data_IF_981910159548
#
_entry.id   IF_981910159548
#
_cell.length_a   1.000
_cell.length_b   1.000
_cell.length_c   1.000
_cell.angle_alpha   90.00
_cell.angle_beta   90.00
_cell.angle_gamma   90.00
#
_symmetry.space_group_name_H-M   'P 1'
#
loop_
_entity.id
_entity.type
_entity.pdbx_description
1 polymer ?
#
# COMPACT_ATOMS: atom_id res chain seq x y z
N UNK A 1 -13.57 6.51 -4.96
CA UNK A 1 -13.84 4.30 -5.14
C UNK A 1 -14.93 4.26 -4.98
N UNK A 2 -16.30 4.21 -4.84
CA UNK A 2 -17.40 3.94 -4.07
C UNK A 2 -18.04 3.00 -5.03
N UNK A 3 -18.23 1.78 -4.76
CA UNK A 3 -18.78 0.49 -5.49
C UNK A 3 -19.89 0.92 -6.01
N UNK A 4 -20.38 1.57 -7.12
CA UNK A 4 -21.62 2.22 -7.81
C UNK A 4 -22.25 0.53 -8.49
N UNK A 5 -23.06 -0.09 -8.56
CA UNK A 5 -23.08 -1.42 -8.96
C UNK A 5 -23.48 -0.91 -10.95
N UNK A 6 -23.69 0.21 -11.38
CA UNK A 6 -23.32 0.78 -12.97
C UNK A 6 -22.33 0.91 -13.04
N UNK A 7 -21.35 1.35 -12.40
CA UNK A 7 -19.78 1.78 -12.92
C UNK A 7 -19.08 -0.10 -13.27
N UNK A 8 -19.75 -0.55 -11.71
CA UNK A 8 -19.08 -1.72 -11.84
C UNK A 8 -19.58 -2.76 -13.33
N UNK A 9 -21.11 -2.68 -13.67
CA UNK A 9 -21.59 -3.36 -14.74
C UNK A 9 -20.44 -2.76 -15.80
N UNK A 10 -20.42 -1.14 -16.18
CA UNK A 10 -19.68 -0.73 -17.15
C UNK A 10 -18.45 -0.87 -17.02
N UNK A 11 -17.57 -1.20 -15.94
CA UNK A 11 -16.35 -1.92 -15.97
C UNK A 11 -15.83 -3.24 -16.72
N UNK A 12 -17.24 -3.84 -16.62
CA UNK A 12 -16.92 -4.89 -17.21
C UNK A 12 -17.51 -5.51 -18.71
N UNK A 13 -17.76 -4.75 -19.18
CA UNK A 13 -18.30 -4.65 -20.63
C UNK A 13 -17.32 -3.91 -21.23
N UNK A 14 -16.26 -3.29 -20.78
CA UNK A 14 -14.91 -2.34 -21.52
C UNK A 14 -13.77 -3.89 -21.71
N UNK A 15 -12.64 -3.43 -22.34
CA UNK A 15 -11.82 -4.27 -23.10
C UNK A 15 -10.93 -4.04 -21.82
N UNK A 16 -11.11 -5.93 -21.28
CA UNK A 16 -10.20 -6.20 -20.12
C UNK A 16 -9.25 -6.97 -20.68
N UNK A 17 -7.54 -6.75 -20.04
CA UNK A 17 -6.37 -7.33 -20.80
C UNK A 17 -6.33 -9.04 -20.22
N UNK A 18 -6.11 -9.40 -21.88
CA UNK A 18 -6.13 -11.06 -21.89
C UNK A 18 -5.41 -11.61 -21.67
N UNK A 19 -4.03 -11.36 -20.57
CA UNK A 19 -3.15 -12.24 -20.14
C UNK A 19 -1.75 -12.23 -21.11
N UNK A 20 -1.64 -11.30 -22.45
CA UNK A 20 -0.38 -11.27 -22.96
C UNK A 20 0.44 -9.99 -22.83
N UNK A 21 1.06 -10.52 -22.17
CA UNK A 21 2.43 -9.17 -22.38
C UNK A 21 2.93 -9.44 -23.21
N UNK A 22 3.15 -8.16 -23.91
CA UNK A 22 3.99 -7.82 -25.01
C UNK A 22 5.47 -8.41 -24.70
N UNK A 23 6.18 -8.19 -23.80
CA UNK A 23 7.26 -8.03 -22.83
C UNK A 23 7.61 -8.27 -21.37
N UNK A 24 7.67 -8.98 -21.13
CA UNK A 24 8.82 -9.81 -19.54
C UNK A 24 9.42 -8.32 -19.48
N UNK A 25 9.03 -7.69 -18.19
CA UNK A 25 9.85 -6.75 -17.78
C UNK A 25 11.51 -7.15 -17.16
N UNK A 26 12.65 -7.12 -18.46
CA UNK A 26 13.38 -7.22 -17.96
C UNK A 26 14.63 -5.93 -17.15
N UNK A 27 14.53 -6.27 -15.80
CA UNK A 27 14.97 -5.77 -14.76
C UNK A 27 16.31 -5.86 -15.02
N UNK A 28 17.54 -4.91 -14.84
CA UNK A 28 19.29 -4.75 -14.78
C UNK A 28 19.34 -5.70 -13.81
N UNK A 29 20.11 -6.71 -13.93
CA UNK A 29 20.65 -7.48 -12.94
C UNK A 29 21.31 -6.91 -11.63
N UNK A 30 21.97 -5.59 -11.82
CA UNK A 30 22.02 -4.73 -11.09
C UNK A 30 21.28 -3.82 -10.00
N UNK A 31 20.24 -3.61 -10.48
CA UNK A 31 19.22 -2.98 -9.79
C UNK A 31 18.64 -3.07 -8.58
N UNK A 32 18.83 -2.32 -8.08
CA UNK A 32 18.76 -2.25 -6.56
C UNK A 32 17.68 -3.00 -6.17
N UNK A 33 17.35 -4.15 -5.26
CA UNK A 33 16.25 -4.60 -4.73
C UNK A 33 16.42 -4.44 -3.55
N UNK A 34 15.20 -3.83 -3.20
CA UNK A 34 14.66 -3.36 -1.88
C UNK A 34 13.33 -4.70 -1.13
N UNK A 35 14.29 -4.77 0.19
CA UNK A 35 13.95 -6.05 0.47
C UNK A 35 13.08 -5.28 1.66
N UNK A 36 11.80 -6.13 3.00
CA UNK A 36 11.72 -5.80 4.22
C UNK A 36 13.27 -5.50 5.36
N UNK A 37 12.24 -4.50 6.09
CA UNK A 37 14.28 -3.47 6.42
C UNK A 37 15.26 -3.53 5.89
N UNK A 38 15.62 -2.59 4.76
CA UNK A 38 16.44 -2.35 3.89
C UNK A 38 15.88 -0.75 4.38
N UNK A 39 17.30 -0.45 4.32
CA UNK A 39 17.52 1.13 4.90
C UNK A 39 17.21 2.05 3.05
N UNK A 40 16.46 2.74 2.97
CA UNK A 40 16.33 3.50 1.91
C UNK A 40 17.86 4.45 1.09
N UNK A 41 18.66 4.35 0.41
CA UNK A 41 19.28 4.67 0.12
C UNK A 41 19.49 6.25 0.05
N UNK A 42 19.82 7.28 0.60
CA UNK A 42 19.96 9.00 0.99
C UNK A 42 18.90 8.96 2.10
N UNK A 43 18.01 7.98 2.42
CA UNK A 43 17.14 7.99 3.67
C UNK A 43 17.49 7.11 4.93
N UNK A 44 18.70 6.89 5.18
CA UNK A 44 19.04 5.65 6.61
C UNK A 44 18.26 6.06 7.62
N UNK A 45 17.36 6.53 8.17
CA UNK A 45 16.08 7.21 9.23
C UNK A 45 15.38 6.19 9.03
N UNK A 46 14.90 6.44 7.10
CA UNK A 46 13.32 5.21 7.01
C UNK A 46 13.90 3.90 6.23
N UNK A 47 12.84 3.14 6.34
CA UNK A 47 12.94 1.46 6.43
C UNK A 47 11.92 1.02 5.54
N UNK A 48 12.32 0.01 4.29
CA UNK A 48 11.51 -0.74 4.01
C UNK A 48 10.52 -1.57 4.69
N UNK A 49 9.28 -1.52 4.59
CA UNK A 49 8.49 -2.45 4.79
C UNK A 49 7.54 -3.16 3.94
N UNK A 50 8.47 -4.53 3.85
CA UNK A 50 7.10 -5.73 2.72
C UNK A 50 5.60 -5.75 2.90
N UNK A 51 4.84 -5.61 1.90
CA UNK A 51 3.20 -5.17 2.51
C UNK A 51 2.37 -6.02 1.25
N UNK A 52 2.66 -7.63 1.22
CA UNK A 52 2.17 -7.88 0.12
C UNK A 52 0.61 -7.95 0.63
N UNK A 53 -0.15 -7.89 -0.79
CA UNK A 53 -1.76 -7.79 -0.63
C UNK A 53 -2.21 -7.10 -1.44
N UNK A 54 -2.07 -5.48 -2.16
CA UNK A 54 -2.43 -5.41 -3.40
C UNK A 54 -2.05 -5.76 -4.36
N UNK A 55 -0.43 -5.26 -4.48
CA UNK A 55 0.30 -6.39 -5.28
C UNK A 55 1.33 -7.33 -4.65
N UNK A 56 1.78 -8.45 -5.01
CA UNK A 56 3.15 -9.40 -4.32
C UNK A 56 3.90 -8.54 -3.71
N UNK A 57 4.50 -7.41 -4.70
CA UNK A 57 5.68 -6.89 -4.50
C UNK A 57 5.71 -5.18 -4.02
N UNK A 58 4.30 -5.22 -3.62
CA UNK A 58 3.96 -3.75 -2.85
C UNK A 58 5.06 -3.47 -1.73
N UNK A 59 5.35 -2.57 -0.96
CA UNK A 59 6.21 -1.91 -0.36
C UNK A 59 5.79 -0.87 0.43
N UNK A 60 5.87 -0.38 1.69
CA UNK A 60 5.92 1.45 2.37
C UNK A 60 7.00 1.46 2.98
N UNK A 61 7.51 2.70 2.88
CA UNK A 61 8.65 3.46 3.73
C UNK A 61 8.67 3.61 4.77
N UNK A 62 8.52 3.53 5.88
CA UNK A 62 8.43 3.57 7.18
C UNK A 62 9.75 4.80 7.99
N UNK A 63 9.28 5.97 8.88
CA UNK A 63 10.08 6.80 9.32
C UNK A 63 9.90 6.71 10.72
N UNK A 64 10.67 6.10 11.69
CA UNK A 64 10.18 5.48 13.21
C UNK A 64 10.22 7.20 14.05
N UNK A 65 11.33 8.23 13.51
CA UNK A 65 10.94 9.35 14.70
C UNK A 65 10.21 9.77 14.07
N UNK A 66 9.58 10.46 13.07
CA UNK A 66 8.37 10.81 13.42
C UNK A 66 6.84 10.22 13.01
N UNK A 67 7.11 8.83 13.17
CA UNK A 67 5.90 7.90 12.88
C UNK A 67 5.42 8.55 11.53
N UNK A 68 6.01 8.51 10.47
CA UNK A 68 5.30 8.72 9.12
C UNK A 68 5.76 7.49 8.29
N UNK A 69 4.50 6.70 7.93
CA UNK A 69 4.31 6.00 6.97
C UNK A 69 3.56 6.14 5.47
N UNK A 70 4.55 5.97 4.47
CA UNK A 70 4.01 6.17 3.14
C UNK A 70 3.72 4.67 3.29
N UNK A 71 2.45 5.21 2.44
CA UNK A 71 2.04 3.49 1.78
C UNK A 71 1.82 2.66 0.55
N UNK A 72 2.06 3.95 -0.14
CA UNK A 72 1.39 3.75 -1.54
C UNK A 72 -0.21 3.30 -1.60
N UNK A 73 -0.20 2.19 -2.06
CA UNK A 73 -2.02 1.60 -2.41
C UNK A 73 -1.94 0.34 -1.59
N UNK A 74 -1.17 0.03 -0.64
CA UNK A 74 -1.59 -1.08 0.53
C UNK A 74 -2.19 -0.24 1.31
N UNK A 75 -2.69 1.12 1.83
CA UNK A 75 -3.82 1.70 2.59
C UNK A 75 -4.06 2.81 1.77
N UNK A 76 -5.47 3.28 2.13
CA UNK A 76 -5.50 4.33 1.17
C UNK A 76 -6.01 5.37 2.29
N UNK A 77 -6.61 6.69 2.29
CA UNK A 77 -6.96 7.47 2.67
C UNK A 77 -8.42 8.07 2.03
N UNK A 78 -9.34 8.38 3.21
CA UNK A 78 -10.56 8.60 3.07
C UNK A 78 -11.00 9.29 4.13
N UNK A 79 -10.95 10.99 3.79
CA UNK A 79 -11.55 11.66 4.84
C UNK A 79 -10.14 11.62 5.89
N UNK A 80 -10.84 11.35 7.37
CA UNK A 80 -10.07 11.76 8.35
C UNK A 80 -10.16 10.44 8.43
N UNK A 81 -10.50 9.01 7.36
CA UNK A 81 -10.36 7.44 7.99
C UNK A 81 -9.04 6.73 6.92
N UNK A 82 -8.18 5.61 7.42
CA UNK A 82 -7.60 4.83 6.56
C UNK A 82 -8.30 3.90 5.96
N UNK A 83 -8.38 3.29 5.19
CA UNK A 83 -9.67 2.56 4.22
C UNK A 83 -8.57 1.60 3.22
N UNK A 84 -8.93 0.13 3.41
CA UNK A 84 -8.19 -1.28 2.74
C UNK A 84 -8.16 -0.69 1.22
N UNK A 85 -7.49 -0.82 0.07
CA UNK A 85 -7.70 -0.61 -1.12
C UNK A 85 -9.30 -1.51 -1.60
N UNK A 86 -9.77 -1.42 -2.35
CA UNK A 86 -10.78 -2.01 -3.03
C UNK A 86 -10.64 -2.96 -3.92
N UNK A 87 -9.28 -2.70 -4.98
CA UNK A 87 -8.63 -4.07 -5.21
C UNK A 87 -7.47 -4.61 -5.09
N UNK A 88 -7.34 -5.56 -5.01
CA UNK A 88 -6.15 -6.21 -4.24
C UNK A 88 -6.28 -7.62 -4.84
N UNK A 89 -4.54 -7.87 -5.05
CA UNK A 89 -3.91 -9.39 -5.82
C UNK A 89 -4.80 -10.82 -4.65
N UNK A 90 -4.40 -10.26 -3.30
CA UNK A 90 -4.63 -11.56 -2.07
C UNK A 90 -4.69 -10.89 -1.06
N UNK A 91 -6.31 -11.25 -0.49
CA UNK A 91 -6.64 -10.74 0.99
C UNK A 91 -6.18 -11.13 1.77
N UNK A 92 -5.69 -12.38 2.00
CA UNK A 92 -5.12 -12.84 3.42
C UNK A 92 -3.61 -12.50 3.58
N UNK A 93 -3.07 -11.91 2.42
CA UNK A 93 -1.59 -11.47 2.77
C UNK A 93 -2.17 -9.44 2.99
N UNK A 94 -3.01 -9.03 2.68
CA UNK A 94 -3.59 -7.65 2.48
C UNK A 94 -4.02 -7.61 4.12
N UNK A 95 -4.62 -8.69 4.95
CA UNK A 95 -4.49 -8.85 6.44
C UNK A 95 -3.78 -8.82 7.22
N UNK A 96 -2.94 -9.54 6.77
CA UNK A 96 -1.32 -9.76 7.38
C UNK A 96 -0.77 -8.31 8.12
N UNK A 97 -0.88 -7.84 6.72
CA UNK A 97 -0.17 -6.54 5.91
C UNK A 97 -0.30 -5.64 6.90
N UNK A 98 -1.80 -5.33 6.84
CA UNK A 98 -2.33 -4.14 7.59
C UNK A 98 -2.12 -4.43 9.12
N UNK A 99 -2.22 -5.87 10.09
CA UNK A 99 -2.04 -6.08 10.95
C UNK A 99 -0.08 -5.58 11.58
N UNK A 100 0.46 -6.01 10.27
CA UNK A 100 1.72 -5.40 10.85
C UNK A 100 2.16 -3.87 10.87
N UNK A 101 1.33 -3.23 10.22
CA UNK A 101 1.65 -1.79 9.98
C UNK A 101 0.90 -0.92 11.50
N UNK A 102 -0.20 -1.83 11.59
CA UNK A 102 -0.93 -1.34 12.91
C UNK A 102 -0.08 -1.57 14.22
N UNK A 103 1.15 -2.33 13.98
CA UNK A 103 1.97 -2.67 14.93
C UNK A 103 3.46 -1.78 14.91
N UNK A 104 3.47 -1.01 14.11
CA UNK A 104 4.64 0.18 13.89
C UNK A 104 4.20 1.64 14.36
N UNK A 105 3.18 1.86 15.47
CA UNK A 105 2.81 2.71 15.88
C UNK A 105 2.79 4.24 15.02
N UNK A 106 2.37 3.99 14.30
CA UNK A 106 2.49 5.04 12.88
C UNK A 106 1.33 6.28 13.51
N UNK A 107 1.80 7.57 13.28
CA UNK A 107 1.37 8.97 13.54
C UNK A 107 0.66 9.75 12.37
N UNK A 108 1.35 8.95 11.32
CA UNK A 108 0.99 9.97 10.19
C UNK A 108 1.46 9.19 8.49
N UNK A 109 0.11 8.67 8.12
CA UNK A 109 0.04 8.07 6.53
C UNK A 109 -0.12 8.98 5.76
N UNK A 110 0.33 8.51 4.82
CA UNK A 110 1.11 9.32 3.02
C UNK A 110 0.71 8.41 2.08
N UNK A 111 -0.77 7.90 1.84
CA UNK A 111 -1.22 7.05 1.23
C UNK A 111 -0.82 7.35 -0.55
N UNK A 112 -0.77 6.42 -1.54
CA UNK A 112 -0.67 6.92 -2.56
C UNK A 112 -1.97 7.78 -3.61
N UNK A 113 -2.99 7.15 -2.70
CA UNK A 113 -4.44 8.09 -2.91
C UNK A 113 -5.27 8.52 -2.05
N UNK A 114 -6.07 9.52 -1.94
CA UNK A 114 -7.07 10.27 -0.65
C UNK A 114 -6.29 11.20 -0.11
N UNK A 115 -6.55 11.12 0.98
CA UNK A 115 -6.19 12.02 1.71
C UNK A 115 -5.12 11.74 2.85
N UNK A 116 -3.99 12.79 3.59
CA UNK A 116 -2.97 11.95 4.22
C UNK A 116 -3.53 12.24 5.44
N UNK A 117 -3.53 10.93 6.38
CA UNK A 117 -4.36 10.91 7.57
C UNK A 117 -3.42 10.99 8.93
N UNK A 118 -3.76 11.66 10.07
CA UNK A 118 -3.43 11.85 11.06
C UNK A 118 -4.31 11.31 12.10
N UNK A 119 -3.30 10.47 12.79
CA UNK A 119 -3.70 9.72 13.85
C UNK A 119 -3.92 10.69 14.99
N UNK A 120 -4.37 11.12 15.60
CA UNK A 120 -4.66 11.69 16.56
C UNK A 120 -5.63 10.87 17.38
N UNK A 121 -4.08 10.55 18.77
CA UNK A 121 -4.49 9.22 19.91
C UNK A 121 -3.65 8.01 19.20
N UNK A 122 -3.38 7.62 20.17
CA UNK A 122 -2.30 5.96 20.11
C UNK A 122 -3.41 5.11 20.45
N UNK A 123 -4.01 4.70 19.48
CA UNK A 123 -5.35 4.07 19.10
C UNK A 123 -5.24 3.42 17.38
N UNK A 124 -4.97 2.48 17.23
CA UNK A 124 -4.84 1.59 16.43
C UNK A 124 -5.46 1.81 15.25
N UNK A 125 -5.48 1.57 13.57
CA UNK A 125 -6.19 1.60 12.30
C UNK A 125 -7.48 1.14 12.60
N UNK A 126 -9.00 2.00 13.21
CA UNK A 126 -9.50 1.39 13.32
C UNK A 126 -10.38 1.10 12.25
N UNK A 127 -10.10 0.24 11.12
CA UNK A 127 -10.78 -0.25 10.07
C UNK A 127 -10.01 -0.95 9.44
N UNK A 128 -9.15 -2.19 10.25
CA UNK A 128 -9.25 -3.14 9.27
C UNK A 128 -9.86 -4.79 10.06
#
# INVERSE_FOLDING_TARGET
>A
MYLSPERTRQAREQPCWQGHVDKVATFPSDALRLKHGDKLPGFDDWSVIHTPGHTWDSICFWHAESGSLVTGDTLLGSGENAVPPAIYANPFQTRRTLRRINDLGVSKLYPGHGSVISMHTTGQLNAI
#
